data_IF_019264565678
#
_entry.id   IF_019264565678
#
_cell.length_a   1.000
_cell.length_b   1.000
_cell.length_c   1.000
_cell.angle_alpha   90.00
_cell.angle_beta   90.00
_cell.angle_gamma   90.00
#
_symmetry.space_group_name_H-M   'P 1'
#
loop_
_entity.id
_entity.type
_entity.pdbx_description
1 polymer ?
#
# COMPACT_ATOMS: atom_id res chain seq x y z
N UNK A 1 -21.06 30.81 -6.47
CA UNK A 1 -20.60 29.30 -7.73
C UNK A 1 -19.61 28.57 -6.38
N UNK A 2 -19.97 27.71 -5.89
CA UNK A 2 -19.43 26.89 -5.26
C UNK A 2 -18.87 25.59 -6.39
N UNK A 3 -17.63 25.70 -6.54
CA UNK A 3 -17.03 24.75 -7.89
C UNK A 3 -16.98 24.00 -6.64
N UNK A 4 -17.65 22.58 -7.16
CA UNK A 4 -17.66 21.03 -6.41
C UNK A 4 -16.42 20.52 -5.87
N UNK A 5 -16.06 20.08 -4.97
CA UNK A 5 -14.60 19.21 -5.18
C UNK A 5 -14.77 18.60 -5.25
N UNK A 6 -14.26 17.64 -6.77
CA UNK A 6 -14.51 16.12 -6.87
C UNK A 6 -13.62 15.71 -5.80
N UNK A 7 -14.00 15.47 -4.67
CA UNK A 7 -13.94 14.22 -3.72
C UNK A 7 -13.37 12.84 -4.49
N UNK A 8 -12.33 12.71 -5.36
CA UNK A 8 -11.80 11.40 -6.07
C UNK A 8 -11.29 10.80 -5.19
N UNK A 9 -12.23 9.38 -4.70
CA UNK A 9 -12.45 8.19 -3.81
C UNK A 9 -10.74 7.84 -4.10
N UNK A 10 -9.99 7.27 -3.17
CA UNK A 10 -8.47 7.05 -2.53
C UNK A 10 -8.44 6.00 -3.57
N UNK A 11 -9.14 5.32 -4.45
CA UNK A 11 -9.33 4.34 -5.79
C UNK A 11 -8.56 4.85 -6.63
N UNK A 12 -9.55 5.83 -7.08
CA UNK A 12 -9.03 6.87 -8.24
C UNK A 12 -7.13 7.03 -8.48
N UNK A 13 -6.76 7.06 -6.96
CA UNK A 13 -5.64 7.71 -7.03
C UNK A 13 -4.44 6.74 -7.29
N UNK A 14 -4.76 5.38 -8.01
CA UNK A 14 -4.31 4.03 -8.47
C UNK A 14 -3.12 4.53 -9.83
N UNK A 15 -3.95 4.27 -10.33
CA UNK A 15 -3.58 4.83 -11.87
C UNK A 15 -2.29 5.61 -11.96
N UNK A 16 -2.97 6.78 -11.19
CA UNK A 16 -1.42 8.16 -11.54
C UNK A 16 -0.52 7.83 -10.51
N UNK A 17 -0.55 6.90 -9.24
CA UNK A 17 0.63 7.14 -8.44
C UNK A 17 1.45 5.74 -9.04
N UNK A 18 0.62 5.25 -10.05
CA UNK A 18 1.43 3.86 -10.76
C UNK A 18 2.18 4.47 -11.79
N UNK A 19 1.72 5.54 -12.67
CA UNK A 19 2.64 5.96 -13.87
C UNK A 19 3.37 6.93 -13.49
N UNK A 20 3.41 7.42 -11.99
CA UNK A 20 4.87 8.12 -11.44
C UNK A 20 6.03 6.68 -11.30
N UNK A 21 6.22 5.61 -11.81
CA UNK A 21 6.68 4.61 -11.66
C UNK A 21 7.15 4.37 -12.85
N UNK A 22 8.92 4.55 -13.15
CA UNK A 22 8.64 4.38 -14.74
C UNK A 22 9.06 3.26 -15.20
N UNK A 23 9.20 2.37 -14.03
CA UNK A 23 9.74 0.33 -14.19
C UNK A 23 8.47 -0.17 -13.75
N UNK A 24 8.29 -1.82 -14.02
CA UNK A 24 7.21 -2.38 -13.52
C UNK A 24 7.59 -3.06 -11.97
N UNK A 25 6.74 -3.15 -11.07
CA UNK A 25 6.53 -3.35 -10.02
C UNK A 25 6.53 -4.79 -9.82
N UNK A 26 7.79 -5.34 -8.97
CA UNK A 26 6.96 -6.54 -8.62
C UNK A 26 5.59 -7.24 -7.44
N UNK A 27 5.71 -6.53 -6.89
CA UNK A 27 4.45 -6.18 -5.51
C UNK A 27 3.31 -4.96 -5.55
N UNK A 28 2.18 -5.19 -5.50
CA UNK A 28 1.43 -4.59 -4.97
C UNK A 28 0.44 -4.74 -3.65
N UNK A 29 0.74 -4.05 -3.03
CA UNK A 29 -0.12 -4.27 -1.23
C UNK A 29 -0.90 -2.85 -0.95
N UNK A 30 -2.23 -3.55 -0.48
CA UNK A 30 -3.35 -2.16 0.29
C UNK A 30 -4.26 -2.93 0.91
N UNK A 31 -5.02 -2.42 1.66
CA UNK A 31 -5.82 -2.04 2.15
C UNK A 31 -7.21 -2.83 1.81
N UNK A 32 -7.87 -3.90 2.32
CA UNK A 32 -9.44 -4.14 1.93
C UNK A 32 -10.21 -3.49 1.08
N UNK A 33 -10.25 -2.00 1.30
CA UNK A 33 -10.29 -0.56 0.67
C UNK A 33 -10.40 -0.67 -1.07
N UNK A 34 -9.43 -1.22 -0.91
CA UNK A 34 -8.64 -1.66 -2.51
C UNK A 34 -9.21 -2.86 -3.35
N UNK A 35 -9.81 -3.94 -2.76
CA UNK A 35 -9.86 -4.93 -2.90
C UNK A 35 -11.42 -4.61 -4.29
N UNK A 36 -10.85 -4.49 -5.29
CA UNK A 36 -12.23 -3.72 -6.39
C UNK A 36 -11.14 -3.95 -7.65
N UNK A 37 -12.52 -4.26 -8.79
CA UNK A 37 -12.03 -4.29 -10.31
C UNK A 37 -10.91 -3.42 -10.79
N UNK A 38 -11.20 -1.88 -10.57
CA UNK A 38 -10.32 -0.88 -11.18
C UNK A 38 -9.24 -0.79 -10.57
N UNK A 39 -8.65 -0.99 -9.30
CA UNK A 39 -7.17 -1.46 -8.58
C UNK A 39 -6.46 -2.81 -9.11
N UNK A 40 -7.34 -3.67 -9.64
CA UNK A 40 -6.71 -5.11 -9.92
C UNK A 40 -6.23 -4.52 -11.49
N UNK A 41 -7.28 -3.99 -12.02
CA UNK A 41 -7.00 -3.51 -13.26
C UNK A 41 -5.34 -2.78 -13.85
N UNK A 42 -5.80 -1.47 -13.00
CA UNK A 42 -4.42 -0.28 -12.86
C UNK A 42 -3.50 -1.21 -12.77
N UNK A 43 -3.72 -2.25 -11.71
CA UNK A 43 -2.10 -2.23 -11.48
C UNK A 43 -1.64 -3.63 -12.39
N UNK A 44 -2.55 -4.30 -13.51
CA UNK A 44 -2.34 -5.43 -14.48
C UNK A 44 -2.21 -4.66 -15.90
N UNK A 45 -2.28 -3.40 -15.89
CA UNK A 45 -2.10 -2.60 -17.34
C UNK A 45 -1.01 -2.26 -16.83
N UNK A 46 -0.37 -1.47 -15.64
CA UNK A 46 0.87 -1.24 -15.36
C UNK A 46 1.92 -1.79 -14.95
N UNK A 47 1.87 -3.10 -14.79
CA UNK A 47 2.71 -4.55 -14.38
C UNK A 47 2.17 -5.73 -14.68
N UNK A 48 1.82 -6.20 -15.75
CA UNK A 48 1.08 -7.13 -15.50
C UNK A 48 1.60 -8.58 -14.94
N UNK A 49 2.57 -8.76 -14.67
CA UNK A 49 3.39 -9.66 -13.97
C UNK A 49 3.25 -9.45 -12.11
N UNK A 50 3.18 -8.67 -11.53
CA UNK A 50 3.16 -7.84 -10.25
C UNK A 50 1.81 -8.61 -9.62
N UNK A 51 2.66 -9.08 -8.45
CA UNK A 51 1.56 -10.06 -7.66
C UNK A 51 0.48 -8.77 -6.28
N UNK A 52 -0.33 -8.66 -6.21
CA UNK A 52 -1.75 -7.96 -6.14
C UNK A 52 -2.00 -8.60 -4.90
N UNK A 53 -1.47 -7.98 -3.80
CA UNK A 53 -1.31 -8.18 -2.52
C UNK A 53 -2.58 -7.32 -1.74
N UNK A 54 -4.29 -8.04 -1.67
CA UNK A 54 -4.80 -7.32 -0.78
C UNK A 54 -6.11 -8.06 -0.37
N UNK A 55 -6.15 -8.22 0.73
CA UNK A 55 -7.12 -9.01 2.07
C UNK A 55 -8.19 -8.83 1.16
N UNK A 56 -8.79 -10.26 0.76
CA UNK A 56 -10.22 -9.92 -0.08
C UNK A 56 -11.31 -9.82 1.50
N UNK A 57 -12.39 -8.44 0.72
CA UNK A 57 -13.22 -8.54 1.84
C UNK A 57 -13.95 -9.47 2.05
N UNK A 58 -14.76 -9.14 3.55
CA UNK A 58 -15.28 -10.40 4.06
C UNK A 58 -16.53 -11.26 3.71
N UNK A 59 -17.06 -10.44 2.69
CA UNK A 59 -18.30 -10.87 2.20
C UNK A 59 -17.79 -11.22 0.24
N UNK A 60 -16.71 -11.67 0.22
CA UNK A 60 -16.02 -12.00 -1.22
C UNK A 60 -16.85 -12.79 -1.58
N UNK A 61 -17.76 -12.87 -2.27
CA UNK A 61 -18.23 -14.67 -2.90
C UNK A 61 -17.39 -14.41 -4.24
N UNK A 62 -16.83 -15.57 -4.77
CA UNK A 62 -15.92 -15.97 -5.98
C UNK A 62 -16.86 -15.50 -7.00
N UNK A 63 -16.23 -15.05 -8.00
CA UNK A 63 -16.52 -14.75 -8.98
C UNK A 63 -17.21 -15.80 -10.03
N UNK A 64 -18.29 -15.74 -10.59
CA UNK A 64 -19.21 -17.51 -11.45
C UNK A 64 -18.59 -16.99 -12.50
N UNK A 65 -17.60 -16.36 -13.24
CA UNK A 65 -17.10 -15.71 -14.56
C UNK A 65 -15.98 -17.56 -15.14
N UNK A 66 -16.60 -17.85 -15.99
CA UNK A 66 -15.08 -18.71 -16.52
C UNK A 66 -13.75 -18.47 -16.71
N UNK A 67 -13.57 -17.61 -16.31
CA UNK A 67 -12.43 -17.28 -16.37
C UNK A 67 -11.30 -17.79 -15.36
N UNK A 68 -10.41 -18.32 -15.62
CA UNK A 68 -8.72 -19.10 -14.69
C UNK A 68 -8.95 -18.16 -12.99
N UNK A 69 -8.85 -18.53 -12.18
CA UNK A 69 -9.03 -17.79 -11.29
C UNK A 69 -8.21 -17.05 -10.94
N UNK A 70 -8.42 -15.63 -10.95
CA UNK A 70 -7.03 -14.32 -10.56
C UNK A 70 -6.82 -14.75 -9.56
N UNK A 71 -6.04 -13.72 -9.64
CA UNK A 71 -4.86 -13.77 -8.09
C UNK A 71 -5.95 -13.38 -7.07
N UNK A 72 -6.71 -12.66 -6.96
CA UNK A 72 -7.63 -12.43 -5.64
C UNK A 72 -8.64 -13.82 -5.42
N UNK A 73 -8.69 -14.71 -6.63
CA UNK A 73 -9.46 -16.06 -6.26
C UNK A 73 -8.96 -17.14 -5.36
N UNK A 74 -7.48 -17.22 -5.72
CA UNK A 74 -6.23 -17.66 -5.48
C UNK A 74 -6.41 -17.30 -3.78
N UNK A 75 -6.69 -16.04 -3.88
CA UNK A 75 -6.16 -15.06 -2.65
C UNK A 75 -7.45 -15.94 -1.27
N UNK A 76 -8.66 -15.89 -1.75
CA UNK A 76 -10.09 -16.32 -0.93
C UNK A 76 -9.81 -17.97 -1.04
N UNK A 77 -9.46 -18.28 -1.67
CA UNK A 77 -9.07 -20.68 -1.64
C UNK A 77 -8.16 -20.51 -0.85
N UNK A 78 -6.84 -19.53 -0.77
CA UNK A 78 -6.02 -19.92 -0.15
C UNK A 78 -6.44 -19.26 1.52
N UNK A 79 -6.99 -18.14 1.59
CA UNK A 79 -7.42 -17.97 3.20
C UNK A 79 -8.23 -18.85 3.56
N UNK A 80 -9.37 -19.66 2.90
CA UNK A 80 -10.36 -20.67 3.32
C UNK A 80 -9.86 -21.72 3.49
N UNK A 81 -8.66 -22.31 2.75
CA UNK A 81 -8.00 -23.28 3.29
C UNK A 81 -6.76 -23.59 4.18
N UNK A 82 -6.20 -21.94 4.51
CA UNK A 82 -4.59 -21.93 5.53
C UNK A 82 -5.16 -20.75 6.48
N UNK A 83 -6.06 -19.86 6.64
CA UNK A 83 -6.71 -18.94 7.10
C UNK A 83 -6.15 -17.49 7.26
N UNK A 84 -6.27 -16.73 7.33
CA UNK A 84 -5.68 -15.28 7.02
C UNK A 84 -4.19 -15.27 7.01
N UNK A 85 -4.02 -15.77 8.76
CA UNK A 85 -2.48 -15.10 8.84
C UNK A 85 -1.38 -15.89 8.54
N UNK A 86 -1.84 -17.55 8.20
CA UNK A 86 -1.23 -18.28 6.95
C UNK A 86 -0.90 -17.52 5.60
N UNK A 87 -1.95 -16.88 5.23
CA UNK A 87 -1.94 -16.37 4.03
C UNK A 87 -1.53 -14.97 3.66
N UNK A 88 -1.01 -13.82 4.90
CA UNK A 88 -0.67 -13.10 5.00
C UNK A 88 1.12 -13.39 5.11
N UNK A 89 1.47 -14.23 6.12
CA UNK A 89 2.80 -14.27 5.97
C UNK A 89 3.54 -14.75 4.21
N UNK A 90 2.85 -15.76 3.92
CA UNK A 90 2.76 -16.66 2.60
C UNK A 90 2.74 -15.23 1.24
N UNK A 91 2.30 -14.79 1.27
CA UNK A 91 2.34 -13.21 0.54
C UNK A 91 3.06 -11.77 0.98
N UNK A 92 3.47 -11.93 1.86
CA UNK A 92 4.35 -10.87 2.69
C UNK A 92 3.49 -9.73 3.16
N UNK A 93 2.55 -9.68 3.48
CA UNK A 93 1.23 -8.61 3.44
C UNK A 93 2.14 -7.82 4.99
N UNK A 94 2.79 -8.55 5.50
CA UNK A 94 3.52 -7.98 7.20
C UNK A 94 4.30 -7.20 6.16
N UNK A 95 4.60 -5.96 5.27
CA UNK A 95 5.42 -5.00 4.69
C UNK A 95 4.92 -4.00 4.57
N UNK A 96 3.68 -4.00 5.39
CA UNK A 96 2.32 -2.57 5.65
C UNK A 96 2.97 -2.25 6.72
N UNK A 97 3.41 -3.07 8.02
CA UNK A 97 3.74 -2.17 8.86
C UNK A 97 4.69 -1.49 8.85
N UNK A 98 5.85 -1.53 7.79
CA UNK A 98 7.04 -0.27 7.76
C UNK A 98 6.55 0.89 6.94
N UNK A 99 5.31 0.87 6.42
CA UNK A 99 4.99 1.96 5.86
C UNK A 99 3.68 2.41 6.33
N UNK A 100 3.10 1.80 7.48
CA UNK A 100 2.44 2.55 8.66
C UNK A 100 3.65 3.31 9.57
N UNK A 101 4.89 2.61 9.99
CA UNK A 101 6.02 3.39 10.53
C UNK A 101 6.51 4.11 10.08
N UNK A 102 6.89 4.11 8.42
CA UNK A 102 6.93 5.44 7.83
C UNK A 102 6.17 6.63 8.17
N UNK A 103 5.13 6.34 7.47
CA UNK A 103 3.92 7.56 7.42
C UNK A 103 3.74 8.02 9.31
N UNK A 104 3.60 7.14 10.56
CA UNK A 104 3.69 7.50 11.36
C UNK A 104 5.13 8.41 11.67
N UNK A 105 6.43 8.21 11.37
CA UNK A 105 7.54 9.13 11.36
C UNK A 105 7.18 10.00 10.36
N UNK A 106 6.70 10.07 9.92
CA UNK A 106 6.07 11.60 8.92
C UNK A 106 5.69 12.52 9.85
N UNK A 107 4.16 11.88 10.14
CA UNK A 107 3.45 12.80 11.23
C UNK A 107 4.09 13.47 12.34
N UNK A 108 5.19 12.72 12.82
CA UNK A 108 5.58 12.88 13.92
C UNK A 108 7.02 13.91 14.35
N UNK A 109 7.95 13.68 13.14
CA UNK A 109 8.69 14.41 12.76
C UNK A 109 8.20 15.65 12.03
N UNK A 110 7.65 15.57 10.80
CA UNK A 110 7.12 16.65 9.81
C UNK A 110 6.20 17.43 10.31
N UNK A 111 4.77 16.62 10.63
CA UNK A 111 4.25 17.17 11.21
C UNK A 111 2.75 16.70 10.50
N UNK A 112 1.63 16.48 11.53
CA UNK A 112 0.61 16.16 11.32
C UNK A 112 -0.34 16.76 10.20
N UNK A 113 -0.46 17.70 9.37
CA UNK A 113 -0.95 18.37 8.71
C UNK A 113 -0.02 18.95 7.66
N UNK A 114 -0.46 19.41 6.35
CA UNK A 114 0.06 20.07 5.46
C UNK A 114 -0.25 21.53 5.20
N UNK A 115 1.09 22.44 4.79
CA UNK A 115 0.33 23.70 4.61
C UNK A 115 -0.25 24.21 3.42
N UNK A 116 0.45 23.76 2.22
CA UNK A 116 -0.03 23.99 1.15
C UNK A 116 -1.54 23.71 0.79
N UNK A 117 -2.14 25.12 0.25
CA UNK A 117 -3.42 24.93 0.02
C UNK A 117 -4.16 24.95 -1.12
N UNK A 118 -3.03 24.11 -2.14
CA UNK A 118 -3.79 23.51 -3.77
C UNK A 118 -2.91 21.89 -3.65
N UNK A 119 -3.76 21.81 -4.01
CA UNK A 119 -3.24 19.85 -4.54
C UNK A 119 -1.44 19.77 -4.96
N UNK A 120 -1.30 19.96 -6.35
CA UNK A 120 0.45 20.05 -6.64
C UNK A 120 1.20 20.77 -5.01
N UNK A 121 0.79 22.09 -4.42
CA UNK A 121 1.83 22.09 -3.16
C UNK A 121 1.68 21.23 -2.32
N UNK A 122 0.77 20.45 -1.81
CA UNK A 122 0.18 19.46 -0.96
C UNK A 122 1.43 17.88 -1.26
N UNK A 123 1.83 17.67 -2.52
CA UNK A 123 2.34 16.59 -3.15
C UNK A 123 3.81 17.03 -2.94
N UNK A 124 3.94 18.01 -3.42
CA UNK A 124 5.22 19.05 -3.38
C UNK A 124 5.77 18.84 -1.85
N UNK A 125 4.69 19.93 -1.02
CA UNK A 125 5.50 19.45 0.23
C UNK A 125 5.84 17.75 1.05
N UNK A 126 4.79 17.27 0.58
CA UNK A 126 4.78 15.40 0.80
C UNK A 126 6.23 15.30 0.54
N UNK A 127 6.57 15.28 -1.23
CA UNK A 127 7.72 15.11 -1.19
C UNK A 127 8.94 15.31 -0.70
N UNK A 128 9.05 16.77 -0.22
CA UNK A 128 9.90 17.16 0.37
C UNK A 128 10.29 16.49 1.99
N UNK A 129 9.19 16.05 2.62
CA UNK A 129 9.07 15.88 3.96
C UNK A 129 9.51 14.41 3.71
N UNK A 130 9.13 13.62 2.71
CA UNK A 130 9.85 12.21 2.02
C UNK A 130 11.26 12.47 2.09
N UNK A 131 11.78 13.34 1.70
CA UNK A 131 12.95 13.49 1.38
C UNK A 131 14.37 13.71 2.42
N UNK A 132 13.59 14.72 3.30
CA UNK A 132 14.13 15.32 4.50
C UNK A 132 14.12 13.42 5.27
N UNK A 133 13.30 12.44 5.78
CA UNK A 133 13.07 11.69 6.23
C UNK A 133 14.10 10.57 5.61
N UNK A 134 14.46 10.72 4.43
CA UNK A 134 15.05 9.60 3.92
C UNK A 134 16.64 10.10 4.15
N UNK A 135 17.18 11.46 4.41
CA UNK A 135 18.04 11.95 4.73
C UNK A 135 18.50 11.45 6.04
N UNK A 136 17.48 12.08 6.65
CA UNK A 136 17.92 11.51 8.05
C UNK A 136 17.92 9.90 8.17
N UNK A 137 17.53 9.00 7.72
CA UNK A 137 17.98 7.62 7.66
C UNK A 137 18.91 7.62 7.48
N UNK A 138 19.60 8.24 6.03
CA UNK A 138 20.84 7.73 5.62
C UNK A 138 22.33 7.99 6.74
N UNK A 139 21.81 9.58 7.50
CA UNK A 139 22.51 10.03 8.21
C UNK A 139 23.05 9.68 9.54
N UNK A 140 21.65 9.09 10.44
CA UNK A 140 21.38 9.28 11.81
C UNK A 140 20.49 8.22 12.07
N UNK A 141 20.55 6.84 11.44
CA UNK A 141 19.88 5.80 11.65
C UNK A 141 20.34 4.56 13.00
N UNK A 142 20.23 4.70 13.90
CA UNK A 142 20.11 4.42 14.95
C UNK A 142 20.62 2.63 15.03
N UNK A 143 21.97 1.68 15.23
CA UNK A 143 21.75 0.48 15.29
C UNK A 143 21.04 -0.12 16.36
N UNK A 144 19.82 -0.47 16.27
CA UNK A 144 19.25 -1.47 17.16
C UNK A 144 19.69 -2.92 17.05
N UNK A 145 19.98 -3.38 18.51
CA UNK A 145 20.27 -4.69 18.05
C UNK A 145 19.36 -5.39 19.25
N UNK A 146 18.80 -6.78 19.24
CA UNK A 146 18.01 -7.33 19.92
C UNK A 146 18.90 -7.80 21.22
N UNK A 147 19.10 -7.37 22.47
CA UNK A 147 19.12 -8.44 23.32
C UNK A 147 18.93 -9.93 23.23
N UNK A 148 19.39 -10.90 23.66
CA UNK A 148 18.84 -11.68 23.99
C UNK A 148 19.05 -11.94 25.53
N UNK A 149 17.59 -12.24 25.81
CA UNK A 149 17.59 -12.24 27.35
C UNK A 149 18.51 -13.38 27.75
N UNK A 150 19.09 -13.01 29.23
CA UNK A 150 20.08 -14.13 29.62
C UNK A 150 19.10 -15.32 30.22
N UNK A 151 19.80 -16.18 29.88
CA UNK A 151 18.47 -17.56 30.06
C UNK A 151 18.87 -17.38 31.81
N UNK A 152 17.73 -17.40 32.48
CA UNK A 152 18.50 -17.81 34.50
C UNK A 152 18.76 -19.10 34.59
#
# INVERSE_FOLDING_TARGET
>A
MIKQRDIAGDVSQVAPLLDQIGGLIGQFTAEVAYDGKPTYDAVIDHSAAAAIVIPPRANAVEPSDDRPPGQRNRHIAAINSDGPMKWQVSNGYGKRSLVETAIGRYKSIIGRRLRARSLPGQQTESAIGCAVLNRMLACARPKAVRRKAATP
#
